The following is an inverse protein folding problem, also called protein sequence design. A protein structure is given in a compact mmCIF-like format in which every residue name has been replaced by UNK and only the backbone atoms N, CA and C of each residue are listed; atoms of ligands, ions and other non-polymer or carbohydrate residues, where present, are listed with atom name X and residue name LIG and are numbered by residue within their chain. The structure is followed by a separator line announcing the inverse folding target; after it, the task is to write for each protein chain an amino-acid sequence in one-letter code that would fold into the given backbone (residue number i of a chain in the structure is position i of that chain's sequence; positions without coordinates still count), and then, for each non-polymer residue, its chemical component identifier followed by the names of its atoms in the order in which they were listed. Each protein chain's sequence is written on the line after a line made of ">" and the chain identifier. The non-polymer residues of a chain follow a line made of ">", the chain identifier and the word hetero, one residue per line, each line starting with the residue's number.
data_IF_293502391124
#
_entry.id   IF_293502391124
#
_cell.length_a   1.000
_cell.length_b   1.000
_cell.length_c   1.000
_cell.angle_alpha   90.00
_cell.angle_beta   90.00
_cell.angle_gamma   90.00
#
_symmetry.space_group_name_H-M   'P 1'
#
loop_
_entity.id
_entity.type
_entity.pdbx_description
1 polymer ?
#
# COMPACT_ATOMS: atom_id res chain seq x y z
N UNK A 1 34.00 2.86 9.45
CA UNK A 1 33.58 2.17 8.35
C UNK A 1 31.96 1.92 8.64
N UNK A 2 30.74 2.73 9.00
CA UNK A 2 29.64 2.55 9.76
C UNK A 2 28.23 2.87 8.88
N UNK A 3 28.53 3.18 7.58
CA UNK A 3 27.62 3.94 6.65
C UNK A 3 26.92 3.12 5.73
N UNK A 4 27.69 1.79 5.88
CA UNK A 4 27.21 0.40 4.68
C UNK A 4 25.41 0.25 5.18
N UNK A 5 25.69 -0.40 6.23
CA UNK A 5 24.27 -0.77 6.69
C UNK A 5 22.80 0.05 7.31
N UNK A 6 23.45 1.58 7.22
CA UNK A 6 22.81 2.74 7.45
C UNK A 6 21.79 2.48 6.21
N UNK A 7 22.34 1.92 5.03
CA UNK A 7 21.90 2.29 4.04
C UNK A 7 20.86 1.27 3.60
N UNK A 8 21.42 -0.18 3.98
CA UNK A 8 20.47 -1.32 4.06
C UNK A 8 18.95 -1.04 4.38
N UNK A 9 19.08 -0.60 5.73
CA UNK A 9 17.91 -0.20 6.83
C UNK A 9 16.75 0.76 5.98
N UNK A 10 17.59 1.60 5.74
CA UNK A 10 16.46 2.56 4.96
C UNK A 10 15.67 2.24 3.46
N UNK A 11 16.58 1.31 2.84
CA UNK A 11 16.26 0.27 1.34
C UNK A 11 14.91 -0.59 2.06
N UNK A 12 15.46 -1.04 2.96
CA UNK A 12 14.27 -2.29 3.07
C UNK A 12 12.77 -1.60 4.27
N UNK A 13 12.77 -0.26 5.06
CA UNK A 13 11.91 0.61 5.33
C UNK A 13 11.10 0.90 4.32
N UNK A 14 12.06 1.67 3.21
CA UNK A 14 11.11 2.34 1.61
C UNK A 14 10.78 1.15 1.15
N UNK A 15 11.17 -0.03 0.95
CA UNK A 15 10.37 -0.89 0.23
C UNK A 15 9.01 -2.05 1.42
N UNK A 16 9.31 -1.73 2.46
CA UNK A 16 8.05 -1.64 3.13
C UNK A 16 6.90 -0.98 3.38
N UNK A 17 7.56 0.30 3.31
CA UNK A 17 6.30 1.46 3.52
C UNK A 17 5.41 1.71 2.03
N UNK A 18 6.68 1.09 0.85
CA UNK A 18 5.84 0.75 -0.32
C UNK A 18 4.72 -0.28 -0.80
N UNK A 19 5.24 -1.69 0.46
CA UNK A 19 4.41 -2.61 -0.16
C UNK A 19 3.21 -2.02 0.61
N UNK A 20 3.22 -1.69 1.63
CA UNK A 20 2.18 -1.44 3.13
C UNK A 20 0.81 -0.09 1.91
N UNK A 21 1.70 0.47 1.08
CA UNK A 21 1.02 1.84 0.25
C UNK A 21 0.39 1.11 -0.65
N UNK A 22 0.63 0.02 -1.58
CA UNK A 22 0.52 -0.59 -3.00
C UNK A 22 -1.02 -1.70 -2.33
N UNK A 23 -0.74 -2.27 -1.28
CA UNK A 23 -2.05 -2.81 -0.59
C UNK A 23 -3.39 -2.32 -0.44
N UNK A 24 -3.26 -0.96 0.37
CA UNK A 24 -4.56 -0.16 0.75
C UNK A 24 -4.76 0.35 -0.81
N UNK A 25 -3.95 0.88 -1.59
CA UNK A 25 -4.44 1.05 -3.56
C UNK A 25 -5.08 -0.16 -3.64
N UNK A 26 -4.12 -1.22 -3.75
CA UNK A 26 -4.97 -2.56 -4.51
C UNK A 26 -6.43 -2.33 -3.81
N UNK A 27 -6.68 -2.48 -2.24
CA UNK A 27 -7.97 -2.80 -1.73
C UNK A 27 -9.40 -1.22 -2.71
N UNK A 28 -8.39 -0.18 -2.12
CA UNK A 28 -9.30 0.59 -2.75
C UNK A 28 -9.59 0.43 -4.29
N UNK A 29 -8.76 0.01 -4.92
CA UNK A 29 -8.58 -0.22 -6.89
C UNK A 29 -9.59 -1.34 -6.93
N UNK A 30 -9.45 -2.57 -6.21
CA UNK A 30 -10.72 -3.28 -6.24
C UNK A 30 -11.73 -3.16 -6.09
N UNK A 31 -11.94 -2.43 -5.16
CA UNK A 31 -13.58 -1.92 -5.14
C UNK A 31 -13.51 -0.62 -6.28
N UNK A 32 -13.10 -0.24 -6.61
CA UNK A 32 -13.27 0.66 -7.86
C UNK A 32 -13.83 0.35 -8.83
N UNK A 33 -13.26 -0.99 -9.10
CA UNK A 33 -12.66 -1.71 -10.40
C UNK A 33 -14.27 -3.02 -10.50
N UNK A 34 -14.47 -3.17 -9.50
CA UNK A 34 -15.92 -3.97 -8.79
C UNK A 34 -16.83 -3.13 -9.05
N UNK A 35 -17.10 -1.59 -9.48
CA UNK A 35 -18.05 -0.83 -9.59
C UNK A 35 -18.19 -0.38 -8.26
N UNK A 36 -17.84 0.20 -7.30
CA UNK A 36 -17.87 0.24 -5.63
C UNK A 36 -16.99 1.10 -5.71
N UNK A 37 -17.33 1.94 -4.35
CA UNK A 37 -16.68 3.23 -3.80
C UNK A 37 -16.30 2.96 -2.76
N UNK A 38 -14.88 3.12 -2.43
CA UNK A 38 -14.13 2.88 -0.84
C UNK A 38 -14.85 3.74 0.19
N UNK A 39 -15.22 3.41 0.56
CA UNK A 39 -16.14 4.49 1.96
C UNK A 39 -15.66 3.93 3.32
N UNK A 40 -14.50 4.81 4.00
CA UNK A 40 -14.36 4.45 5.64
C UNK A 40 -13.63 2.81 5.84
N UNK A 41 -12.85 2.81 4.59
CA UNK A 41 -12.45 1.41 4.24
C UNK A 41 -13.04 -0.14 4.00
N UNK A 42 -14.69 -0.14 3.73
CA UNK A 42 -15.56 -0.73 3.25
C UNK A 42 -15.79 -0.29 1.47
N UNK A 43 -15.87 -1.04 1.05
CA UNK A 43 -16.23 -1.34 -0.12
C UNK A 43 -17.69 -1.35 -0.30
N UNK A 44 -18.40 -0.21 -1.08
CA UNK A 44 -20.03 -0.05 -0.75
C UNK A 44 -20.27 0.55 -2.25
N UNK A 45 -20.86 -0.54 -2.77
CA UNK A 45 -21.77 -0.36 -4.05
C UNK A 45 -21.22 -1.35 -5.45
N UNK A 46 -20.41 -2.22 -4.58
CA UNK A 46 -19.78 -3.62 -5.88
C UNK A 46 -21.11 -4.51 -5.65
N UNK A 47 -21.96 -4.20 -7.34
CA UNK A 47 -22.61 -5.12 -7.57
C UNK A 47 -22.37 -6.43 -8.12
#
# INVERSE_FOLDING_TARGET
>A
MLFRPIRTLIVIVIAFMAGLLFERSRISDSCATAGGTMLAGLCRGAQ
#
